data_IF_195981329799
#
_entry.id   IF_195981329799
#
_cell.length_a   1.000
_cell.length_b   1.000
_cell.length_c   1.000
_cell.angle_alpha   90.00
_cell.angle_beta   90.00
_cell.angle_gamma   90.00
#
_symmetry.space_group_name_H-M   'P 1'
#
loop_
_entity.id
_entity.type
_entity.pdbx_description
1 polymer ?
#
# COMPACT_ATOMS: atom_id res chain seq x y z
N UNK A 1 15.56 15.37 -24.72
CA UNK A 1 14.60 15.21 -23.97
C UNK A 1 14.51 16.53 -23.14
N UNK A 2 13.77 16.70 -22.61
CA UNK A 2 13.28 18.40 -22.34
C UNK A 2 12.31 18.52 -21.18
N UNK A 3 12.19 19.15 -20.18
CA UNK A 3 11.60 19.13 -18.77
C UNK A 3 11.58 21.12 -18.42
N UNK A 4 10.14 21.18 -18.13
CA UNK A 4 9.89 22.41 -17.28
C UNK A 4 10.37 22.36 -15.88
N UNK A 5 11.40 23.34 -16.03
CA UNK A 5 11.84 23.88 -14.59
C UNK A 5 11.51 25.04 -14.22
N UNK A 6 11.04 25.44 -12.68
CA UNK A 6 10.74 26.89 -12.22
C UNK A 6 12.10 27.62 -12.16
N UNK A 7 12.15 28.54 -12.88
CA UNK A 7 13.20 30.14 -12.84
C UNK A 7 13.76 30.21 -11.62
N UNK A 8 15.03 30.14 -11.10
CA UNK A 8 15.88 30.78 -9.95
C UNK A 8 15.51 31.72 -9.20
N UNK A 9 14.55 32.92 -10.37
CA UNK A 9 14.42 34.31 -10.00
C UNK A 9 13.37 34.46 -9.55
N UNK A 10 11.94 34.13 -9.60
CA UNK A 10 10.71 34.10 -9.14
C UNK A 10 9.85 32.96 -9.74
N UNK A 11 9.38 32.28 -8.78
CA UNK A 11 8.88 30.70 -8.12
C UNK A 11 7.43 30.74 -8.92
N UNK A 12 6.69 31.64 -10.25
CA UNK A 12 6.04 31.58 -10.94
C UNK A 12 6.31 31.67 -12.51
N UNK A 13 7.82 31.42 -12.92
CA UNK A 13 7.74 31.39 -14.33
C UNK A 13 8.90 30.43 -14.82
N UNK A 14 7.83 29.26 -15.30
CA UNK A 14 8.22 28.00 -15.85
C UNK A 14 9.60 28.06 -17.39
N UNK A 15 10.67 27.22 -17.11
CA UNK A 15 11.30 27.42 -18.16
C UNK A 15 11.63 25.86 -19.29
N UNK A 16 12.16 25.75 -20.38
CA UNK A 16 12.11 24.25 -20.85
C UNK A 16 13.26 24.23 -20.24
N UNK A 17 14.26 23.04 -19.71
CA UNK A 17 15.45 22.55 -19.60
C UNK A 17 15.87 21.81 -20.56
N UNK A 18 16.92 22.36 -21.59
CA UNK A 18 17.57 20.79 -21.94
C UNK A 18 18.61 20.59 -21.85
N UNK A 19 19.19 20.92 -21.16
CA UNK A 19 20.97 20.16 -20.45
C UNK A 19 20.34 18.80 -19.91
N UNK A 20 21.66 18.30 -20.37
CA UNK A 20 21.07 17.15 -19.72
C UNK A 20 21.48 16.58 -18.28
N UNK A 21 22.20 17.60 -17.58
CA UNK A 21 22.22 17.59 -16.10
C UNK A 21 21.37 18.20 -15.64
N UNK A 22 20.92 19.17 -15.93
CA UNK A 22 19.67 19.83 -15.52
C UNK A 22 18.51 19.23 -15.94
N UNK A 23 17.91 18.46 -16.81
CA UNK A 23 16.95 17.83 -16.83
C UNK A 23 17.23 16.37 -15.93
N UNK A 24 18.18 15.90 -15.73
CA UNK A 24 18.31 14.99 -14.92
C UNK A 24 17.92 15.20 -13.45
N UNK A 25 18.49 16.42 -13.16
CA UNK A 25 18.15 17.03 -11.22
C UNK A 25 16.63 17.19 -11.29
N UNK A 26 15.96 17.89 -12.51
CA UNK A 26 14.55 18.12 -12.74
C UNK A 26 13.93 16.98 -12.39
N UNK A 27 14.21 15.61 -13.31
CA UNK A 27 13.71 14.54 -13.36
C UNK A 27 13.62 13.90 -11.51
N UNK A 28 14.84 13.97 -11.35
CA UNK A 28 15.30 13.29 -9.79
C UNK A 28 14.14 13.98 -9.08
N UNK A 29 14.16 15.13 -8.62
CA UNK A 29 13.38 15.80 -8.29
C UNK A 29 11.96 15.75 -7.98
N UNK A 30 11.57 15.60 -9.67
CA UNK A 30 9.98 15.70 -9.50
C UNK A 30 9.20 14.43 -9.51
N UNK A 31 10.38 13.41 -9.76
CA UNK A 31 9.85 11.78 -9.14
C UNK A 31 10.29 11.31 -7.57
N UNK A 32 11.15 12.30 -6.70
CA UNK A 32 11.10 12.35 -5.18
C UNK A 32 10.20 12.94 -5.24
N UNK A 33 9.63 14.06 -5.13
CA UNK A 33 8.26 14.52 -4.82
C UNK A 33 7.27 14.15 -5.32
N UNK A 34 6.85 13.23 -6.14
CA UNK A 34 5.66 12.72 -6.93
C UNK A 34 5.62 11.34 -5.49
N UNK A 35 6.37 10.79 -5.24
CA UNK A 35 7.01 9.71 -4.49
C UNK A 35 6.72 9.79 -3.20
N UNK A 36 6.91 11.03 -2.91
CA UNK A 36 6.69 11.40 -1.59
C UNK A 36 5.73 11.08 -0.54
N UNK A 37 6.20 10.36 0.73
CA UNK A 37 5.04 10.29 1.68
C UNK A 37 4.42 11.45 2.01
N UNK A 38 2.78 10.99 1.45
CA UNK A 38 2.12 12.20 2.09
C UNK A 38 1.52 11.71 3.20
N UNK A 39 1.61 12.93 4.28
CA UNK A 39 0.48 12.49 5.84
C UNK A 39 -0.91 13.03 5.23
N UNK A 40 -1.91 11.90 4.89
CA UNK A 40 -3.04 12.33 4.68
C UNK A 40 -3.95 11.76 5.55
N UNK A 41 -4.03 12.82 6.79
CA UNK A 41 -4.59 12.82 7.82
C UNK A 41 -6.54 12.77 7.16
N UNK A 42 -7.10 12.55 7.76
CA UNK A 42 -8.63 13.21 7.46
C UNK A 42 -8.50 14.94 8.37
N UNK A 43 -8.29 14.92 9.18
CA UNK A 43 -8.08 16.16 9.59
C UNK A 43 -7.19 17.50 8.63
N UNK A 44 -6.24 16.75 8.00
CA UNK A 44 -5.01 17.55 6.76
C UNK A 44 -6.06 17.99 5.82
N UNK A 45 -7.51 17.56 5.10
CA UNK A 45 -7.90 17.49 4.06
C UNK A 45 -8.39 18.91 4.35
N UNK A 46 -8.99 19.25 3.21
CA UNK A 46 -9.49 20.66 2.42
C UNK A 46 -11.05 20.19 3.23
N UNK A 47 -12.07 21.43 3.65
CA UNK A 47 -13.38 20.74 3.77
C UNK A 47 -14.36 20.16 2.67
N UNK A 48 -13.69 20.76 1.24
CA UNK A 48 -14.47 19.98 -0.04
C UNK A 48 -13.79 18.33 0.15
N UNK A 49 -13.13 18.09 -0.10
CA UNK A 49 -12.69 16.50 0.34
C UNK A 49 -12.67 15.92 1.68
N UNK A 50 -12.77 16.95 2.87
CA UNK A 50 -13.75 16.39 3.98
C UNK A 50 -15.07 15.72 3.81
N UNK A 51 -15.89 16.47 3.23
CA UNK A 51 -17.09 15.89 2.81
C UNK A 51 -17.37 14.97 2.02
N UNK A 52 -16.42 14.47 0.70
CA UNK A 52 -16.51 13.81 -0.32
C UNK A 52 -16.38 12.30 0.35
N UNK A 53 -15.01 12.46 1.23
CA UNK A 53 -15.25 11.48 2.24
C UNK A 53 -15.55 10.86 2.98
N UNK A 54 -16.37 12.04 3.69
CA UNK A 54 -17.19 11.38 4.92
C UNK A 54 -17.67 9.71 4.40
N UNK A 55 -17.73 9.05 5.20
CA UNK A 55 -19.05 7.81 4.94
C UNK A 55 -20.50 8.02 5.20
N UNK A 56 -20.86 8.02 4.24
CA UNK A 56 -22.66 8.02 4.30
C UNK A 56 -23.50 7.78 4.31
N UNK A 57 -24.82 6.79 5.04
CA UNK A 57 -25.93 6.20 5.28
C UNK A 57 -24.84 4.80 5.44
N UNK A 58 -25.40 3.24 4.62
CA UNK A 58 -24.89 1.91 4.61
C UNK A 58 -23.18 1.76 4.44
N UNK A 59 -22.66 3.04 4.12
CA UNK A 59 -20.77 3.09 3.99
C UNK A 59 -20.27 2.94 5.30
N UNK A 60 -21.30 3.82 6.12
CA UNK A 60 -20.38 4.14 7.79
C UNK A 60 -20.23 2.44 8.46
N UNK A 61 -21.79 1.82 8.20
CA UNK A 61 -21.74 0.95 9.49
C UNK A 61 -20.81 -0.54 8.56
N UNK A 62 -20.33 -0.20 7.04
CA UNK A 62 -19.80 -1.13 6.44
C UNK A 62 -18.17 -0.73 6.66
N UNK A 63 -17.85 0.34 6.61
CA UNK A 63 -16.64 1.02 7.25
C UNK A 63 -16.21 0.34 8.77
N UNK A 64 -17.41 0.76 9.80
CA UNK A 64 -17.31 0.54 10.81
C UNK A 64 -16.73 -1.30 11.19
N UNK A 65 -17.28 -2.15 10.45
CA UNK A 65 -17.46 -3.41 10.61
C UNK A 65 -16.25 -3.95 10.03
N UNK A 66 -15.52 -3.08 8.78
CA UNK A 66 -14.08 -3.29 8.41
C UNK A 66 -12.81 -3.28 9.67
N UNK A 67 -13.36 -2.41 10.93
CA UNK A 67 -12.00 -2.03 11.81
C UNK A 67 -12.56 -3.37 12.81
N UNK A 68 -13.36 -3.94 12.53
CA UNK A 68 -13.80 -4.83 14.00
C UNK A 68 -12.67 -5.90 14.09
N UNK A 69 -12.84 -5.97 15.74
CA UNK A 69 -11.56 -6.76 16.23
C UNK A 69 -11.82 -8.48 15.52
N UNK A 70 -10.82 -8.95 14.92
CA UNK A 70 -10.91 -10.35 14.75
C UNK A 70 -10.97 -11.05 16.03
N UNK A 71 -11.56 -11.88 15.74
CA UNK A 71 -11.63 -12.77 16.73
C UNK A 71 -10.91 -14.24 16.76
N UNK A 72 -10.14 -15.21 17.85
CA UNK A 72 -10.12 -16.56 17.71
C UNK A 72 -10.99 -17.29 16.39
N UNK A 73 -12.23 -17.48 16.59
CA UNK A 73 -12.88 -18.40 15.71
C UNK A 73 -12.47 -17.98 14.27
N UNK A 74 -12.63 -16.64 13.97
CA UNK A 74 -12.47 -16.07 12.37
C UNK A 74 -10.98 -16.34 12.49
N UNK A 75 -10.05 -16.05 12.78
CA UNK A 75 -8.41 -16.62 12.31
C UNK A 75 -8.58 -18.34 12.36
N UNK A 76 -9.18 -18.89 13.58
CA UNK A 76 -8.89 -20.44 12.79
C UNK A 76 -9.03 -21.02 11.66
N UNK A 77 -10.72 -20.61 11.71
CA UNK A 77 -11.25 -21.04 10.53
C UNK A 77 -10.69 -20.44 9.05
N UNK A 78 -9.90 -19.20 9.24
CA UNK A 78 -9.05 -18.07 8.54
C UNK A 78 -7.79 -19.30 7.64
N UNK A 79 -7.42 -19.74 8.90
CA UNK A 79 -6.18 -20.25 8.37
C UNK A 79 -6.01 -22.01 8.53
N UNK A 80 -7.25 -22.36 8.82
CA UNK A 80 -7.49 -24.11 7.72
C UNK A 80 -7.66 -23.66 6.42
N UNK A 81 -8.26 -22.54 5.56
CA UNK A 81 -8.55 -22.48 4.66
C UNK A 81 -7.30 -22.52 3.82
N UNK A 82 -5.94 -22.08 4.21
CA UNK A 82 -4.53 -21.96 4.03
C UNK A 82 -4.46 -22.69 2.90
N UNK A 83 -3.58 -22.20 1.71
CA UNK A 83 -3.16 -22.99 0.78
C UNK A 83 -1.46 -23.66 0.65
N UNK A 84 -1.38 -24.24 1.51
CA UNK A 84 -0.40 -25.07 2.25
C UNK A 84 0.91 -25.30 1.21
N UNK A 85 0.48 -24.79 -0.19
CA UNK A 85 2.00 -25.04 -1.31
C UNK A 85 2.21 -23.91 -1.71
N UNK A 86 1.93 -22.42 -1.36
CA UNK A 86 2.29 -20.82 -1.32
C UNK A 86 3.53 -21.35 -1.00
N UNK A 87 4.62 -20.19 -1.33
CA UNK A 87 6.01 -19.61 -1.03
C UNK A 87 5.81 -18.63 0.21
N UNK A 88 7.01 -18.69 1.00
CA UNK A 88 6.73 -17.94 2.01
C UNK A 88 7.45 -16.50 1.44
N UNK A 89 6.90 -15.55 2.12
CA UNK A 89 7.37 -14.11 1.50
C UNK A 89 9.06 -14.11 2.49
N UNK A 90 9.45 -12.52 2.52
CA UNK A 90 10.46 -12.43 2.85
C UNK A 90 11.21 -12.96 4.31
N UNK A 91 10.35 -13.31 5.04
CA UNK A 91 10.59 -13.75 6.56
C UNK A 91 10.82 -15.14 6.51
N UNK A 92 10.91 -15.75 5.17
CA UNK A 92 10.62 -17.24 5.33
C UNK A 92 9.61 -18.16 6.04
N UNK A 93 8.54 -17.08 6.78
CA UNK A 93 7.53 -17.99 7.41
C UNK A 93 6.67 -18.48 6.39
N UNK A 94 5.96 -19.61 6.31
CA UNK A 94 5.26 -20.14 5.39
C UNK A 94 4.32 -20.33 5.94
N UNK A 95 3.11 -20.97 5.27
CA UNK A 95 1.68 -21.52 5.98
C UNK A 95 1.82 -22.81 6.81
N UNK A 96 2.50 -23.44 6.53
CA UNK A 96 3.19 -24.79 7.18
C UNK A 96 3.61 -24.60 8.65
N UNK A 97 3.64 -23.30 8.82
CA UNK A 97 4.72 -22.89 10.32
C UNK A 97 3.45 -21.87 11.04
N UNK A 98 2.58 -21.64 10.38
CA UNK A 98 1.28 -20.74 10.84
C UNK A 98 0.97 -21.47 11.72
N UNK A 99 0.18 -22.95 10.50
CA UNK A 99 -0.86 -24.44 11.66
C UNK A 99 0.11 -24.98 12.40
N UNK A 100 0.99 -24.74 12.74
CA UNK A 100 1.67 -24.91 13.76
C UNK A 100 2.39 -24.58 14.93
N UNK A 101 1.46 -23.61 15.12
CA UNK A 101 1.78 -21.99 15.98
C UNK A 101 1.28 -22.69 17.11
N UNK A 102 1.77 -22.79 18.61
CA UNK A 102 1.19 -23.09 19.85
C UNK A 102 -0.02 -21.77 20.10
N UNK A 103 -0.97 -22.29 20.91
CA UNK A 103 -2.06 -21.57 21.23
C UNK A 103 -1.58 -20.11 21.10
N UNK A 104 -0.97 -20.00 22.19
CA UNK A 104 -0.37 -18.76 23.21
C UNK A 104 0.23 -18.17 22.22
N UNK A 105 0.88 -18.11 20.99
CA UNK A 105 1.41 -17.59 19.85
C UNK A 105 0.40 -16.79 18.99
N UNK A 106 -0.74 -18.28 18.44
CA UNK A 106 -1.92 -17.59 17.86
C UNK A 106 -2.19 -16.46 18.63
N UNK A 107 -2.61 -16.26 20.24
CA UNK A 107 -3.39 -15.62 20.80
C UNK A 107 -2.62 -14.14 20.89
N UNK A 108 -1.26 -13.99 20.42
CA UNK A 108 -0.63 -13.11 20.45
C UNK A 108 -0.59 -12.24 19.08
N UNK A 109 -0.66 -12.80 18.11
CA UNK A 109 -0.81 -12.55 16.45
C UNK A 109 -1.86 -12.09 16.23
N UNK A 110 -3.33 -12.51 17.41
CA UNK A 110 -4.39 -11.82 17.09
C UNK A 110 -4.25 -10.61 17.41
N UNK A 111 -3.94 -10.43 19.45
CA UNK A 111 -3.65 -9.53 19.84
C UNK A 111 -2.62 -8.49 18.81
N UNK A 112 -2.18 -8.69 18.15
CA UNK A 112 -1.21 -7.68 17.65
C UNK A 112 -1.80 -7.36 16.44
N UNK A 113 -2.81 -8.13 15.47
CA UNK A 113 -3.16 -7.72 14.08
C UNK A 113 -4.17 -6.44 14.77
N UNK A 114 -5.02 -6.96 15.80
CA UNK A 114 -6.15 -6.14 16.12
C UNK A 114 -5.62 -4.63 16.63
N UNK A 115 -4.56 -4.70 17.64
CA UNK A 115 -3.85 -3.38 17.89
C UNK A 115 -3.80 -2.73 16.50
N UNK A 116 -2.81 -3.41 15.12
CA UNK A 116 -3.07 -2.68 13.99
C UNK A 116 -3.80 -1.81 13.57
N UNK A 117 -4.74 -2.65 13.60
CA UNK A 117 -6.33 -2.17 12.77
C UNK A 117 -7.03 -1.31 13.46
N UNK A 118 -7.15 -1.01 14.67
CA UNK A 118 -7.76 -0.02 15.64
C UNK A 118 -6.69 1.12 15.54
N UNK A 119 -5.38 0.86 15.63
CA UNK A 119 -4.71 2.15 15.68
C UNK A 119 -4.01 2.67 14.14
N UNK A 120 -4.73 2.26 13.06
CA UNK A 120 -3.82 2.14 11.61
C UNK A 120 -2.30 2.03 11.59
N UNK A 121 -1.58 1.45 12.50
CA UNK A 121 -0.12 1.64 12.26
C UNK A 121 0.32 -0.03 12.24
N UNK A 122 0.55 0.43 11.08
CA UNK A 122 0.91 -0.82 10.36
C UNK A 122 2.81 -1.59 10.43
N UNK A 123 2.98 -2.46 10.66
CA UNK A 123 5.24 -2.27 10.56
C UNK A 123 5.62 -2.16 9.41
N UNK A 124 6.34 -1.50 9.28
CA UNK A 124 7.23 -1.20 8.30
C UNK A 124 7.80 -2.12 7.57
N UNK A 125 8.19 -3.15 8.06
CA UNK A 125 8.55 -4.23 7.28
C UNK A 125 7.02 -4.85 6.21
N UNK A 126 5.65 -4.55 7.07
CA UNK A 126 4.85 -5.23 5.87
C UNK A 126 4.81 -4.08 4.90
N UNK A 127 5.40 -3.18 4.50
CA UNK A 127 5.54 -2.05 3.38
C UNK A 127 6.51 -2.47 2.89
N UNK A 128 7.15 -3.88 2.87
CA UNK A 128 8.48 -4.42 2.01
C UNK A 128 8.18 -5.47 1.37
N UNK A 129 7.98 -5.93 0.12
CA UNK A 129 7.97 -6.91 -0.44
C UNK A 129 8.90 -7.73 -1.82
N UNK A 130 9.07 -8.91 -2.10
CA UNK A 130 10.01 -9.00 -3.46
C UNK A 130 9.01 -8.57 -4.99
N UNK A 131 9.26 -7.98 -5.41
CA UNK A 131 8.93 -7.78 -7.26
C UNK A 131 9.37 -8.94 -7.67
N UNK A 132 8.54 -9.91 -8.09
CA UNK A 132 8.84 -11.20 -8.82
C UNK A 132 7.89 -10.84 -10.23
N UNK A 133 8.10 -10.67 -11.28
CA UNK A 133 7.46 -10.49 -12.51
C UNK A 133 7.00 -11.61 -13.20
N UNK A 134 5.66 -11.90 -12.99
CA UNK A 134 5.30 -13.04 -13.50
C UNK A 134 4.95 -13.29 -14.65
N UNK A 135 5.64 -13.71 -16.21
CA UNK A 135 5.04 -13.55 -17.06
C UNK A 135 3.93 -14.01 -17.51
N UNK A 136 2.94 -13.28 -18.18
CA UNK A 136 1.79 -13.24 -19.08
C UNK A 136 1.94 -14.85 -19.96
N UNK A 137 1.23 -15.62 -19.67
CA UNK A 137 1.35 -16.95 -20.76
C UNK A 137 0.96 -16.50 -22.36
N UNK A 138 0.43 -15.56 -22.39
CA UNK A 138 0.11 -14.69 -24.05
C UNK A 138 0.66 -13.92 -24.12
N UNK A 139 1.37 -12.75 -24.99
CA UNK A 139 1.83 -11.62 -24.79
C UNK A 139 0.63 -10.97 -25.47
N UNK A 140 0.79 -9.49 -25.23
CA UNK A 140 -0.19 -8.35 -24.97
C UNK A 140 -0.44 -8.27 -26.25
N UNK A 141 0.71 -8.01 -27.56
CA UNK A 141 0.54 -7.87 -28.60
C UNK A 141 -0.42 -6.97 -29.16
N UNK A 142 -0.88 -5.72 -28.20
CA UNK A 142 -1.27 -4.52 -28.25
C UNK A 142 -3.19 -4.91 -28.50
N UNK A 143 -3.68 -6.18 -28.26
CA UNK A 143 -4.83 -6.45 -28.31
C UNK A 143 -5.24 -7.04 -27.06
N UNK A 144 -6.25 -5.98 -26.55
CA UNK A 144 -7.16 -5.95 -24.90
C UNK A 144 -7.36 -6.84 -24.90
N UNK A 145 -7.48 -7.75 -25.70
CA UNK A 145 -8.32 -9.31 -25.51
C UNK A 145 -7.24 -10.64 -25.22
N UNK A 146 -5.67 -9.86 -25.43
CA UNK A 146 -4.67 -10.55 -24.91
C UNK A 146 -4.41 -10.52 -23.14
N UNK A 147 -5.43 -11.05 -22.28
CA UNK A 147 -5.04 -10.62 -21.10
C UNK A 147 -5.33 -11.81 -20.23
#
# INVERSE_FOLDING_TARGET
MAVLVNKKSEGLTKRLATELEEVKEAVDNDFASMFRKRNTLQNSLTSLWQQIYEPVGKFKEVMESTIEKITMAEWNNTVKELNKNLTAGLSGINYKIILQLPEELVILLVKFRNLTLQTGLVPKAWKTSIILPIPKPTNFEYNILNT
#
